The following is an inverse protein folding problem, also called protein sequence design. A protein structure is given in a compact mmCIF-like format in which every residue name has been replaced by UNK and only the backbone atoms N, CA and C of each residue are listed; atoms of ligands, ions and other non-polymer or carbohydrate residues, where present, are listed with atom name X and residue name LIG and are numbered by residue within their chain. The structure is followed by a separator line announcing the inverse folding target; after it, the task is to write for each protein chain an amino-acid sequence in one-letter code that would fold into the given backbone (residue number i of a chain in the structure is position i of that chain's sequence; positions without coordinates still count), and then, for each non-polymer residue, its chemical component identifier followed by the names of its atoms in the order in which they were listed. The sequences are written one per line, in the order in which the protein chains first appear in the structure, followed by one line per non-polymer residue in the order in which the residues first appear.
data_IF_426190008439
#
_entry.id   IF_426190008439
#
_cell.length_a   1.000
_cell.length_b   1.000
_cell.length_c   1.000
_cell.angle_alpha   90.00
_cell.angle_beta   90.00
_cell.angle_gamma   90.00
#
_symmetry.space_group_name_H-M   'P 1'
#
loop_
_entity.id
_entity.type
_entity.pdbx_description
1 polymer ?
#
# COMPACT_ATOMS: atom_id res chain seq x y z
N UNK A 1 1.17 14.35 -5.63
CA UNK A 1 1.31 13.80 -4.30
C UNK A 1 -0.24 13.30 -4.12
N UNK A 2 0.21 11.95 -3.25
CA UNK A 2 -1.06 11.57 -2.75
C UNK A 2 -1.20 11.68 -1.41
N UNK A 3 -2.49 12.59 -1.47
CA UNK A 3 -2.46 12.89 0.20
C UNK A 3 -3.53 11.68 0.91
N UNK A 4 -3.10 11.33 2.00
CA UNK A 4 -3.16 10.20 3.08
C UNK A 4 -4.04 11.03 3.93
N UNK A 5 -5.35 10.13 4.67
CA UNK A 5 -5.84 10.41 5.79
C UNK A 5 -5.75 11.53 6.74
N UNK A 6 -4.33 10.92 7.47
CA UNK A 6 -3.63 11.95 8.51
C UNK A 6 -3.51 13.52 7.90
N UNK A 7 -3.35 13.49 6.75
CA UNK A 7 -2.61 15.16 6.34
C UNK A 7 -3.70 15.25 6.17
N UNK A 8 -5.17 15.08 5.53
CA UNK A 8 -6.19 15.51 5.57
C UNK A 8 -7.01 15.84 6.83
N UNK A 9 -6.58 15.20 8.12
CA UNK A 9 -7.25 15.48 9.17
C UNK A 9 -6.56 16.65 9.41
N UNK A 10 -5.18 16.89 8.94
CA UNK A 10 -4.44 17.59 9.81
C UNK A 10 -4.89 19.25 9.21
N UNK A 11 -5.23 18.70 8.02
CA UNK A 11 -5.51 20.17 6.80
C UNK A 11 -7.11 20.52 7.09
N UNK A 12 -7.89 19.92 7.50
CA UNK A 12 -9.14 20.15 8.11
C UNK A 12 -9.44 20.89 9.61
N UNK A 13 -7.87 20.91 10.35
CA UNK A 13 -7.84 21.26 12.04
C UNK A 13 -8.48 20.66 12.62
N UNK A 14 -8.13 18.93 12.55
CA UNK A 14 -7.91 17.91 13.56
C UNK A 14 -7.00 18.10 14.40
N UNK A 15 -6.86 18.04 15.33
CA UNK A 15 -5.51 17.97 16.32
C UNK A 15 -5.93 16.58 17.24
N UNK A 16 -4.55 16.17 17.11
CA UNK A 16 -4.67 14.88 17.33
C UNK A 16 -3.48 14.98 18.38
N UNK A 17 -3.47 14.04 19.46
CA UNK A 17 -2.32 13.76 20.54
C UNK A 17 -1.43 12.49 20.06
N UNK A 18 -0.67 12.40 19.46
CA UNK A 18 0.30 11.18 19.44
C UNK A 18 0.39 10.37 20.76
N UNK A 19 -0.02 9.30 19.98
CA UNK A 19 0.07 7.70 21.39
C UNK A 19 1.20 7.39 20.67
N UNK A 20 1.80 6.59 21.56
CA UNK A 20 2.67 5.15 21.59
C UNK A 20 1.66 3.83 21.44
N UNK A 21 1.02 4.17 21.08
CA UNK A 21 -0.21 2.69 21.16
C UNK A 21 0.12 1.98 19.84
N UNK A 22 0.54 0.61 20.10
CA UNK A 22 0.48 -0.56 19.34
C UNK A 22 -0.77 -1.11 18.69
N UNK A 23 -1.17 -1.13 17.92
CA UNK A 23 -2.16 -1.69 17.31
C UNK A 23 -1.50 -3.08 16.74
N UNK A 24 -1.86 -4.48 17.24
CA UNK A 24 -1.50 -5.86 16.27
C UNK A 24 -2.65 -6.41 15.10
N UNK A 25 -3.30 -5.78 15.13
CA UNK A 25 -4.28 -6.14 14.01
C UNK A 25 -3.73 -4.97 12.35
N UNK A 26 -3.54 -6.25 11.46
CA UNK A 26 -2.61 -5.72 10.86
C UNK A 26 -3.15 -4.67 9.55
N UNK A 27 -2.73 -3.58 9.23
CA UNK A 27 -3.28 -2.13 8.82
C UNK A 27 -4.18 -1.50 9.38
N UNK A 28 -4.55 -1.70 10.46
CA UNK A 28 -5.17 -0.60 11.69
C UNK A 28 -4.13 -0.08 12.69
N UNK A 29 -4.08 1.27 12.47
CA UNK A 29 -3.35 2.16 13.75
C UNK A 29 -3.73 3.11 14.07
N UNK A 30 -3.21 3.57 14.99
CA UNK A 30 -3.42 4.10 15.84
C UNK A 30 -2.77 5.99 14.97
N UNK A 31 -3.83 6.77 14.84
CA UNK A 31 -3.19 7.84 14.78
C UNK A 31 -2.76 8.59 16.10
N UNK A 32 -3.28 8.54 17.01
CA UNK A 32 -3.45 9.50 18.28
C UNK A 32 -4.88 9.67 19.02
N UNK A 33 -4.93 11.05 19.88
CA UNK A 33 -6.62 10.75 20.51
C UNK A 33 -6.61 12.19 20.25
N UNK A 34 -7.96 12.57 20.08
CA UNK A 34 -8.49 13.89 19.70
C UNK A 34 -8.62 14.34 20.50
N UNK A 35 -7.68 16.02 20.17
CA UNK A 35 -7.67 17.22 21.45
C UNK A 35 -8.55 18.17 20.55
N UNK A 36 -8.66 18.31 19.34
CA UNK A 36 -9.54 19.35 18.96
C UNK A 36 -10.04 18.70 17.79
N UNK A 37 -11.50 18.94 17.09
CA UNK A 37 -12.48 18.66 16.10
C UNK A 37 -12.99 19.94 16.04
N UNK A 38 -12.95 20.25 14.53
CA UNK A 38 -13.13 21.90 14.20
C UNK A 38 -14.87 22.25 13.62
N UNK A 39 -15.14 23.10 13.75
CA UNK A 39 -16.88 23.17 13.67
C UNK A 39 -17.50 22.52 12.57
N UNK A 40 -17.04 22.34 11.43
CA UNK A 40 -17.17 21.13 10.06
C UNK A 40 -17.48 19.77 9.65
N UNK A 41 -16.71 20.12 11.42
CA UNK A 41 -16.72 18.04 11.82
C UNK A 41 -17.58 17.46 13.17
N UNK A 42 -18.35 19.01 13.10
CA UNK A 42 -19.38 18.87 14.90
C UNK A 42 -20.43 17.48 14.59
N UNK A 43 -21.23 17.28 12.73
CA UNK A 43 -21.97 15.88 12.99
C UNK A 43 -20.90 14.69 13.15
N UNK A 44 -19.82 14.60 13.43
CA UNK A 44 -19.33 13.40 13.64
C UNK A 44 -19.77 13.24 14.82
N UNK A 45 -20.05 11.82 15.12
CA UNK A 45 -20.62 11.99 16.73
C UNK A 45 -19.52 11.36 17.47
N UNK A 46 -18.33 11.86 17.28
CA UNK A 46 -17.32 11.57 17.94
C UNK A 46 -16.76 12.54 19.34
N UNK A 47 -16.45 12.09 20.52
CA UNK A 47 -16.18 13.11 21.84
C UNK A 47 -14.48 13.42 21.85
N UNK A 48 -13.81 14.55 22.20
CA UNK A 48 -12.97 15.15 22.40
C UNK A 48 -12.62 14.07 23.71
N UNK A 49 -11.25 13.55 23.49
CA UNK A 49 -10.52 12.30 24.10
C UNK A 49 -11.02 11.24 23.22
N UNK A 50 -11.40 11.09 22.39
CA UNK A 50 -11.73 9.66 21.55
C UNK A 50 -10.61 8.99 20.73
N UNK A 51 -9.71 7.80 20.61
CA UNK A 51 -8.56 7.36 19.96
C UNK A 51 -9.08 7.18 18.25
N UNK A 52 -7.98 7.96 17.84
CA UNK A 52 -8.30 7.66 16.34
C UNK A 52 -7.63 6.85 15.54
N UNK A 53 -8.21 6.17 14.49
CA UNK A 53 -7.41 4.84 14.10
C UNK A 53 -8.27 4.84 12.46
N UNK A 54 -6.91 4.39 11.74
CA UNK A 54 -6.97 4.63 10.48
C UNK A 54 -6.77 2.96 10.50
N UNK A 55 -7.96 2.29 9.60
CA UNK A 55 -7.44 1.19 8.62
C UNK A 55 -6.97 1.81 7.19
N UNK A 56 -5.76 1.63 6.96
CA UNK A 56 -4.68 1.79 5.82
C UNK A 56 -5.35 1.45 4.74
N UNK A 57 -5.15 1.74 3.43
CA UNK A 57 -6.05 1.14 2.19
C UNK A 57 -5.30 -0.02 1.98
N UNK A 58 -5.94 -1.53 0.99
CA UNK A 58 -5.18 -2.66 1.28
C UNK A 58 -6.77 -3.19 0.18
N UNK A 59 -6.63 -4.59 -0.21
CA UNK A 59 -7.20 -5.36 -0.54
C UNK A 59 -8.41 -6.52 0.11
N UNK A 60 -8.13 -6.71 1.23
CA UNK A 60 -9.19 -7.41 2.12
C UNK A 60 -10.17 -6.13 2.85
N UNK A 61 -11.33 -6.51 2.80
CA UNK A 61 -12.48 -5.72 3.54
C UNK A 61 -12.16 -5.85 4.86
N UNK A 62 -12.46 -4.78 5.63
CA UNK A 62 -12.74 -5.06 7.42
C UNK A 62 -13.81 -6.02 7.43
N UNK A 63 -13.58 -7.49 8.13
CA UNK A 63 -14.42 -8.11 8.24
C UNK A 63 -14.90 -8.02 10.31
N UNK A 64 -15.74 -9.18 10.02
CA UNK A 64 -16.12 -9.33 11.53
C UNK A 64 -15.20 -9.67 12.68
N UNK A 65 -13.94 -10.83 11.85
CA UNK A 65 -12.57 -11.23 12.81
C UNK A 65 -12.01 -10.32 13.16
N UNK A 66 -11.42 -8.92 11.81
CA UNK A 66 -10.27 -8.37 12.21
C UNK A 66 -10.29 -7.24 13.21
N UNK A 67 -11.69 -6.86 13.28
CA UNK A 67 -12.49 -5.57 13.94
C UNK A 67 -12.42 -6.61 15.74
N UNK A 68 -12.94 -7.57 15.97
CA UNK A 68 -12.99 -8.59 17.28
C UNK A 68 -11.26 -8.43 17.77
N UNK A 69 -10.16 -8.97 16.82
CA UNK A 69 -9.04 -8.78 16.57
C UNK A 69 -8.09 -7.19 17.37
N UNK A 70 -9.15 -6.50 16.64
CA UNK A 70 -8.67 -4.57 17.04
C UNK A 70 -9.19 -4.87 18.18
N UNK A 71 -10.36 -5.16 18.57
CA UNK A 71 -11.03 -5.19 20.07
C UNK A 71 -10.56 -5.41 21.51
N UNK A 72 -9.50 -6.51 21.19
CA UNK A 72 -8.85 -7.77 21.95
C UNK A 72 -7.34 -6.20 22.42
N UNK A 73 -7.03 -5.57 21.72
CA UNK A 73 -5.58 -4.60 21.62
C UNK A 73 -6.27 -3.37 22.29
N UNK A 74 -7.71 -2.63 21.79
CA UNK A 74 -7.90 -1.51 21.93
C UNK A 74 -8.18 -0.80 23.46
N UNK A 75 -7.66 0.37 23.95
CA UNK A 75 -7.61 0.96 25.28
C UNK A 75 -9.46 0.60 25.36
N UNK A 76 -9.58 0.77 26.58
CA UNK A 76 -11.20 1.65 26.94
C UNK A 76 -11.99 2.77 26.65
N UNK A 77 -12.59 3.47 25.86
CA UNK A 77 -13.25 4.39 25.67
C UNK A 77 -14.09 4.54 24.51
N UNK A 78 -13.93 5.82 23.69
CA UNK A 78 -14.22 6.29 22.39
C UNK A 78 -13.51 5.84 21.10
N UNK A 79 -13.83 5.50 20.53
CA UNK A 79 -13.00 5.15 19.12
C UNK A 79 -13.46 5.30 18.02
N UNK A 80 -12.81 6.19 17.15
CA UNK A 80 -13.00 6.56 15.49
C UNK A 80 -12.25 5.97 14.94
N UNK A 81 -12.82 5.03 14.32
CA UNK A 81 -12.18 4.01 13.16
C UNK A 81 -12.56 4.19 11.87
N UNK A 82 -11.87 4.80 11.00
CA UNK A 82 -11.53 5.16 9.55
C UNK A 82 -11.22 4.63 8.54
N UNK A 83 -12.00 3.42 7.76
CA UNK A 83 -11.70 2.55 7.30
C UNK A 83 -11.77 3.58 5.63
N UNK A 84 -10.24 3.09 4.85
CA UNK A 84 -10.49 3.27 3.64
C UNK A 84 -10.65 1.78 2.48
N UNK A 85 -10.39 0.70 3.39
CA UNK A 85 -11.04 -0.29 3.08
C UNK A 85 -12.58 -0.76 2.77
N UNK A 86 -13.30 -1.42 1.76
CA UNK A 86 -14.52 -1.75 1.96
C UNK A 86 -15.36 -2.61 3.25
N UNK A 87 -16.32 -2.65 4.17
CA UNK A 87 -16.62 -2.96 4.93
C UNK A 87 -17.33 -4.05 4.46
N UNK A 88 -17.15 -5.14 5.00
CA UNK A 88 -18.05 -6.24 4.88
C UNK A 88 -19.56 -6.17 5.75
N UNK A 89 -20.99 -6.49 4.73
CA UNK A 89 -22.09 -5.82 5.88
C UNK A 89 -22.04 -7.37 6.95
N UNK A 90 -22.43 -6.34 8.05
CA UNK A 90 -22.36 -7.11 9.42
C UNK A 90 -23.73 -6.77 9.96
N UNK A 91 -24.45 -7.44 10.47
CA UNK A 91 -25.57 -7.41 11.09
C UNK A 91 -25.34 -6.23 12.82
N UNK A 92 -24.32 -6.27 13.28
CA UNK A 92 -23.80 -5.37 13.31
C UNK A 92 -22.52 -5.59 14.38
N UNK A 93 -21.36 -4.58 14.35
CA UNK A 93 -20.10 -4.71 14.98
C UNK A 93 -20.02 -5.56 16.26
N UNK A 94 -18.77 -6.04 16.21
CA UNK A 94 -18.22 -6.84 17.71
C UNK A 94 -18.39 -6.04 18.74
N UNK A 95 -18.48 -5.81 19.81
CA UNK A 95 -18.44 -5.19 20.79
C UNK A 95 -17.95 -5.87 22.46
N UNK A 96 -17.66 -4.05 23.29
CA UNK A 96 -16.89 -4.93 24.41
C UNK A 96 -17.54 -3.37 25.01
N UNK A 97 -18.14 -3.80 26.42
CA UNK A 97 -18.48 -2.68 26.98
C UNK A 97 -18.08 -1.63 27.55
N UNK A 98 -16.71 -1.55 27.48
CA UNK A 98 -15.74 -0.19 27.97
C UNK A 98 -15.36 0.08 26.52
N UNK A 99 -15.58 -0.20 25.44
CA UNK A 99 -15.23 0.37 23.84
C UNK A 99 -17.11 1.24 23.46
N UNK A 100 -16.89 2.08 23.04
CA UNK A 100 -18.17 2.67 22.22
C UNK A 100 -17.22 3.16 20.72
N UNK A 101 -17.17 2.49 19.68
CA UNK A 101 -16.91 2.23 18.93
C UNK A 101 -17.72 3.03 17.28
N UNK A 102 -17.37 4.06 16.77
CA UNK A 102 -17.59 4.68 15.64
C UNK A 102 -17.26 4.33 14.48
N UNK A 103 -17.58 3.46 13.78
CA UNK A 103 -17.10 2.90 12.25
C UNK A 103 -17.41 3.43 11.02
N UNK A 104 -16.49 4.40 10.54
CA UNK A 104 -16.05 4.95 9.42
C UNK A 104 -16.09 3.96 8.45
N UNK A 105 -16.78 3.54 6.77
CA UNK A 105 -16.37 3.25 6.11
C UNK A 105 -16.85 3.73 4.56
N UNK A 106 -15.60 3.80 3.31
CA UNK A 106 -15.40 4.67 2.10
C UNK A 106 -16.09 5.10 1.99
N UNK A 107 -17.51 4.90 1.68
CA UNK A 107 -18.85 5.64 1.53
C UNK A 107 -19.56 6.68 2.13
N UNK A 108 -18.88 6.93 3.51
CA UNK A 108 -19.27 7.86 5.01
C UNK A 108 -18.38 8.81 4.34
N UNK A 109 -16.91 8.69 4.32
CA UNK A 109 -15.59 8.99 3.89
C UNK A 109 -15.92 9.90 2.68
N UNK A 110 -15.83 9.62 1.53
CA UNK A 110 -15.91 9.90 0.04
C UNK A 110 -17.58 10.70 0.52
N UNK A 111 -18.30 10.86 1.30
CA UNK A 111 -19.43 11.89 0.97
C UNK A 111 -19.09 13.15 1.96
N UNK A 112 -18.29 12.50 3.05
CA UNK A 112 -17.98 13.63 3.99
C UNK A 112 -17.32 14.63 3.48
N UNK A 113 -15.64 13.75 2.70
CA UNK A 113 -14.52 14.53 1.73
C UNK A 113 -15.64 15.54 0.77
N UNK A 114 -16.29 15.18 0.10
CA UNK A 114 -17.13 15.46 -1.49
C UNK A 114 -17.80 17.32 -0.61
N UNK A 115 -18.59 16.68 0.47
CA UNK A 115 -18.88 17.73 1.03
C UNK A 115 -18.37 18.96 1.30
N UNK A 116 -16.73 18.54 2.38
CA UNK A 116 -15.88 19.63 2.73
C UNK A 116 -15.43 20.27 1.28
N UNK A 117 -15.11 19.45 0.14
CA UNK A 117 -14.84 20.26 -0.84
C UNK A 117 -15.80 21.06 -1.51
N UNK A 118 -17.34 20.91 -1.60
CA UNK A 118 -18.59 21.84 -2.32
C UNK A 118 -18.75 23.08 -1.18
N UNK A 119 -18.27 22.85 0.00
CA UNK A 119 -18.82 24.06 0.56
C UNK A 119 -17.01 24.80 0.99
N UNK A 120 -16.18 24.67 0.27
CA UNK A 120 -14.71 25.25 0.23
C UNK A 120 -13.75 25.06 1.42
N UNK A 121 -14.49 24.06 2.41
CA UNK A 121 -13.57 24.09 3.45
C UNK A 121 -12.12 23.12 3.09
N UNK A 122 -12.07 22.65 2.33
CA UNK A 122 -11.48 21.73 1.43
C UNK A 122 -10.63 22.16 0.15
N UNK A 123 -9.83 23.50 0.16
CA UNK A 123 -9.26 23.40 -1.42
C UNK A 123 -8.54 21.90 -1.99
N UNK A 124 -9.01 21.64 -3.34
CA UNK A 124 -8.40 20.67 -4.23
C UNK A 124 -7.60 21.02 -5.05
N UNK A 125 -6.32 21.17 -5.24
CA UNK A 125 -5.66 21.57 -6.18
C UNK A 125 -6.13 20.95 -7.52
N UNK A 126 -6.80 21.16 -8.40
CA UNK A 126 -7.31 20.61 -9.70
C UNK A 126 -6.69 20.71 -10.92
N UNK A 127 -5.17 21.76 -10.63
CA UNK A 127 -4.00 21.87 -11.03
C UNK A 127 -3.96 20.38 -12.19
N UNK A 128 -3.63 19.65 -12.93
CA UNK A 128 -3.26 18.81 -13.07
C UNK A 128 -2.00 18.75 -12.34
N UNK A 129 -1.49 17.35 -12.00
CA UNK A 129 -0.20 17.42 -11.28
C UNK A 129 1.07 17.60 -12.47
N UNK A 130 1.49 18.29 -12.38
CA UNK A 130 2.58 19.02 -13.13
C UNK A 130 2.78 18.12 -14.77
N UNK A 131 2.10 17.61 -15.67
CA UNK A 131 2.36 16.75 -16.76
C UNK A 131 3.05 16.14 -16.34
N UNK A 132 4.10 15.25 -15.80
CA UNK A 132 4.77 14.55 -15.91
C UNK A 132 5.27 14.29 -17.33
N UNK A 133 4.02 13.95 -18.51
CA UNK A 133 4.52 14.17 -19.42
C UNK A 133 4.90 15.54 -19.74
N UNK A 134 6.10 15.49 -20.54
CA UNK A 134 7.03 16.16 -20.80
C UNK A 134 7.93 17.33 -20.80
N UNK A 135 8.23 17.41 -19.86
CA UNK A 135 8.95 18.82 -18.62
C UNK A 135 10.08 18.26 -18.21
N UNK A 136 10.08 16.72 -17.55
CA UNK A 136 11.61 16.44 -16.95
C UNK A 136 11.53 15.38 -18.21
N UNK A 137 11.69 15.36 -19.41
CA UNK A 137 11.99 14.60 -20.53
C UNK A 137 13.22 15.40 -20.94
N UNK A 138 12.72 16.82 -20.64
CA UNK A 138 14.30 17.05 -21.48
C UNK A 138 15.65 17.76 -20.21
N UNK A 139 15.32 17.12 -19.04
CA UNK A 139 16.87 17.31 -17.79
C UNK A 139 17.08 16.17 -17.53
N UNK A 140 16.48 14.85 -17.92
CA UNK A 140 16.74 13.46 -18.00
C UNK A 140 17.44 13.43 -19.27
N UNK A 141 17.23 13.97 -20.25
CA UNK A 141 17.91 13.44 -21.44
C UNK A 141 19.68 13.52 -21.84
N UNK A 142 20.32 13.88 -20.37
CA UNK A 142 21.90 14.45 -20.94
C UNK A 142 22.52 13.03 -20.32
N UNK A 143 21.43 12.28 -19.22
CA UNK A 143 22.43 11.00 -19.04
C UNK A 143 21.47 9.89 -18.75
N UNK A 144 20.65 9.63 -19.80
CA UNK A 144 19.54 8.19 -19.70
C UNK A 144 19.77 7.52 -20.87
N UNK A 145 20.85 6.79 -21.02
CA UNK A 145 20.98 5.57 -22.36
C UNK A 145 19.26 5.36 -22.85
N UNK A 146 18.99 4.91 -23.40
CA UNK A 146 17.50 3.90 -23.95
C UNK A 146 17.70 3.04 -23.02
N UNK A 147 16.73 2.70 -22.34
CA UNK A 147 16.45 1.41 -21.80
C UNK A 147 17.03 0.16 -22.54
N UNK A 148 18.59 -0.37 -22.63
CA UNK A 148 18.73 -1.30 -22.68
C UNK A 148 17.63 -2.44 -23.84
N UNK A 149 17.98 -2.69 -25.07
CA UNK A 149 16.82 -3.61 -25.73
C UNK A 149 16.33 -4.89 -24.47
N UNK A 150 15.50 -4.77 -23.91
CA UNK A 150 15.53 -6.06 -22.62
C UNK A 150 14.78 -7.34 -23.39
N UNK A 151 15.61 -8.33 -23.00
CA UNK A 151 15.73 -9.37 -23.27
C UNK A 151 14.56 -10.05 -21.93
N UNK A 152 13.14 -10.57 -22.31
CA UNK A 152 11.90 -11.13 -21.52
C UNK A 152 12.34 -12.43 -21.57
N UNK A 153 12.41 -13.51 -20.73
CA UNK A 153 12.81 -14.65 -21.01
C UNK A 153 11.58 -15.07 -20.48
N UNK A 154 10.61 -16.45 -21.41
CA UNK A 154 10.01 -16.63 -20.51
C UNK A 154 9.89 -17.85 -19.74
N UNK A 155 8.66 -17.48 -18.47
CA UNK A 155 8.83 -18.67 -17.40
C UNK A 155 8.87 -19.74 -17.92
N UNK A 156 9.83 -20.81 -17.51
CA UNK A 156 9.57 -22.29 -17.71
C UNK A 156 8.56 -22.79 -16.40
N UNK A 157 8.33 -22.53 -15.73
CA UNK A 157 7.49 -22.92 -14.38
C UNK A 157 6.39 -22.36 -14.45
N UNK A 158 5.17 -22.97 -14.35
CA UNK A 158 3.79 -22.63 -14.02
C UNK A 158 3.56 -22.93 -12.49
N UNK A 159 4.08 -21.77 -11.91
CA UNK A 159 4.17 -21.45 -10.13
C UNK A 159 2.86 -22.21 -9.43
N UNK A 160 1.54 -22.03 -10.15
CA UNK A 160 0.29 -22.92 -9.39
C UNK A 160 0.64 -24.25 -9.44
N UNK A 161 1.10 -25.11 -10.94
CA UNK A 161 1.46 -26.56 -10.72
C UNK A 161 2.61 -26.39 -9.58
N UNK A 162 3.94 -25.86 -9.64
CA UNK A 162 4.58 -26.39 -8.91
C UNK A 162 4.32 -26.48 -7.67
N UNK A 163 3.11 -25.32 -6.86
CA UNK A 163 3.09 -25.34 -5.60
C UNK A 163 1.75 -26.65 -5.27
N UNK A 164 1.24 -27.22 -6.42
CA UNK A 164 0.62 -28.24 -5.97
C UNK A 164 1.56 -29.52 -5.92
N UNK A 165 2.38 -29.97 -6.21
CA UNK A 165 3.51 -30.58 -6.75
C UNK A 165 4.15 -30.58 -4.97
N UNK A 166 4.29 -29.45 -4.67
CA UNK A 166 4.67 -29.21 -3.67
C UNK A 166 3.71 -29.67 -2.43
N UNK A 167 2.88 -29.72 -2.45
CA UNK A 167 2.00 -29.75 -1.11
C UNK A 167 1.19 -28.24 -0.59
N UNK A 168 1.66 -27.13 -1.28
CA UNK A 168 1.25 -25.64 -0.62
C UNK A 168 0.07 -25.72 -1.05
N UNK A 169 -0.49 -24.82 -0.67
CA UNK A 169 -1.94 -23.95 -0.96
C UNK A 169 -1.70 -23.25 -2.19
N UNK A 170 -2.42 -23.03 -3.40
CA UNK A 170 -2.26 -21.47 -4.54
C UNK A 170 -2.41 -20.35 -3.74
N UNK A 171 -0.93 -19.88 -3.64
CA UNK A 171 -0.36 -18.61 -3.18
C UNK A 171 -0.56 -17.26 -4.64
N UNK A 172 -1.23 -16.34 -4.04
CA UNK A 172 -1.46 -14.80 -5.00
C UNK A 172 0.27 -14.76 -5.17
N UNK A 173 0.61 -14.60 -6.44
CA UNK A 173 1.95 -14.37 -7.40
C UNK A 173 1.79 -13.17 -7.68
N UNK A 174 2.58 -11.90 -7.20
CA UNK A 174 2.91 -11.11 -8.15
C UNK A 174 4.45 -11.13 -8.98
N UNK A 175 4.45 -10.82 -10.46
CA UNK A 175 5.64 -10.29 -11.25
C UNK A 175 6.28 -9.31 -10.73
N UNK A 176 7.49 -9.52 -10.42
CA UNK A 176 8.90 -8.32 -10.16
C UNK A 176 9.73 -8.30 -11.54
N UNK A 177 9.62 -6.83 -11.85
CA UNK A 177 10.75 -6.68 -12.95
C UNK A 177 11.96 -6.63 -12.09
N UNK A 178 12.97 -7.20 -12.37
CA UNK A 178 14.39 -7.46 -11.84
C UNK A 178 15.10 -7.18 -12.71
N UNK A 179 16.22 -5.46 -12.70
CA UNK A 179 17.13 -5.73 -13.56
C UNK A 179 18.53 -7.05 -13.18
N UNK A 180 18.70 -7.83 -14.32
CA UNK A 180 19.80 -8.78 -14.29
C UNK A 180 21.32 -8.91 -15.33
N UNK A 181 22.15 -9.08 -15.31
CA UNK A 181 23.19 -8.94 -15.57
C UNK A 181 23.87 -10.22 -16.44
N UNK A 182 23.44 -10.16 -17.81
CA UNK A 182 23.72 -11.11 -18.29
C UNK A 182 25.20 -10.88 -19.63
N UNK A 183 25.68 -12.38 -19.17
CA UNK A 183 27.08 -12.74 -19.22
C UNK A 183 27.09 -13.17 -20.16
N UNK A 184 28.16 -12.73 -21.55
CA UNK A 184 28.19 -14.11 -22.76
C UNK A 184 30.04 -14.25 -22.92
N UNK A 185 29.72 -15.52 -22.58
CA UNK A 185 31.62 -15.92 -22.34
C UNK A 185 31.79 -17.00 -23.83
N UNK A 186 32.51 -16.50 -24.65
CA UNK A 186 32.84 -16.56 -25.62
C UNK A 186 34.51 -17.60 -25.67
N UNK A 187 34.57 -18.56 -26.47
CA UNK A 187 36.08 -19.32 -26.31
C UNK A 187 36.01 -20.00 -27.13
N UNK A 188 36.72 -20.30 -27.36
CA UNK A 188 37.31 -21.37 -28.13
C UNK A 188 38.00 -23.10 -27.37
N UNK A 189 37.86 -24.39 -27.53
CA UNK A 189 37.80 -25.49 -27.39
C UNK A 189 38.94 -25.83 -28.58
N UNK A 190 40.27 -25.82 -28.13
CA UNK A 190 41.87 -26.53 -29.02
C UNK A 190 41.75 -27.74 -29.14
N UNK A 191 41.27 -29.10 -29.91
CA UNK A 191 41.83 -30.16 -30.11
C UNK A 191 43.31 -30.43 -30.32
N UNK A 192 43.74 -31.71 -30.28
CA UNK A 192 44.74 -32.28 -31.31
C UNK A 192 44.82 -31.67 -32.83
N UNK A 193 46.14 -31.22 -33.14
CA UNK A 193 46.25 -30.93 -34.23
C UNK A 193 45.33 -29.28 -34.70
N UNK A 194 45.92 -28.23 -33.79
CA UNK A 194 45.01 -27.43 -33.43
C UNK A 194 43.76 -27.14 -34.33
N UNK A 195 42.70 -28.08 -33.86
CA UNK A 195 41.29 -27.76 -34.44
C UNK A 195 40.79 -26.99 -33.50
N UNK A 196 40.09 -26.14 -33.52
CA UNK A 196 39.51 -25.07 -32.93
C UNK A 196 38.04 -25.00 -32.98
N UNK A 197 37.35 -25.22 -31.70
CA UNK A 197 35.43 -25.22 -31.87
C UNK A 197 35.15 -24.17 -31.08
N UNK A 198 34.59 -23.40 -31.70
CA UNK A 198 34.13 -22.09 -31.23
C UNK A 198 32.78 -22.49 -30.26
N UNK A 199 32.64 -21.67 -29.12
CA UNK A 199 31.73 -22.25 -27.98
C UNK A 199 31.22 -20.82 -27.58
N UNK A 200 30.11 -20.91 -27.11
CA UNK A 200 29.54 -19.40 -26.30
C UNK A 200 28.82 -20.08 -25.48
N UNK A 201 28.62 -19.87 -24.01
CA UNK A 201 27.82 -19.52 -22.92
C UNK A 201 27.24 -17.99 -22.57
N UNK A 202 25.82 -18.65 -22.03
CA UNK A 202 24.97 -17.42 -21.52
C UNK A 202 24.84 -17.56 -20.01
N UNK A 203 25.16 -17.17 -19.43
CA UNK A 203 25.41 -16.73 -17.63
C UNK A 203 24.61 -15.36 -17.41
N UNK A 204 23.25 -15.93 -16.64
CA UNK A 204 22.26 -15.00 -15.84
C UNK A 204 22.88 -14.95 -14.33
N UNK A 205 23.72 -13.75 -14.28
CA UNK A 205 23.93 -13.17 -13.13
C UNK A 205 22.85 -13.35 -11.36
N UNK A 206 22.72 -13.89 -10.49
CA UNK A 206 21.99 -13.86 -9.51
C UNK A 206 21.40 -12.41 -8.61
N UNK A 207 20.54 -11.98 -9.48
CA UNK A 207 19.92 -10.80 -9.31
C UNK A 207 20.03 -10.56 -7.36
N UNK A 208 19.56 -11.60 -7.01
CA UNK A 208 19.46 -11.80 -4.96
C UNK A 208 20.88 -12.01 -3.91
N UNK A 209 21.73 -12.46 -4.89
CA UNK A 209 23.05 -13.18 -4.26
C UNK A 209 23.76 -11.56 -3.62
N UNK A 210 23.57 -10.03 -3.67
CA UNK A 210 24.30 -9.03 -3.26
C UNK A 210 24.43 -8.52 -1.89
#
# INVERSE_FOLDING_TARGET
MSVTLPEILDHLGVELRPLNLVSRTPGIVCLGELELLPESLRDVPVVLGAYVWHAQPGWAPIDRLELERWLVDAPSGCHWLVSERKLVEMRAPPRRDDIALILWGPKRISQWLGTAVLTGELEVDMSPPPSETMVNVAERAEVAEPPPVGLAVRPRIQLSNWFIEKGFEPLATQPLLLAAKLWTIEGNLVGPEDARERNSWTLLEDPFSG
#
